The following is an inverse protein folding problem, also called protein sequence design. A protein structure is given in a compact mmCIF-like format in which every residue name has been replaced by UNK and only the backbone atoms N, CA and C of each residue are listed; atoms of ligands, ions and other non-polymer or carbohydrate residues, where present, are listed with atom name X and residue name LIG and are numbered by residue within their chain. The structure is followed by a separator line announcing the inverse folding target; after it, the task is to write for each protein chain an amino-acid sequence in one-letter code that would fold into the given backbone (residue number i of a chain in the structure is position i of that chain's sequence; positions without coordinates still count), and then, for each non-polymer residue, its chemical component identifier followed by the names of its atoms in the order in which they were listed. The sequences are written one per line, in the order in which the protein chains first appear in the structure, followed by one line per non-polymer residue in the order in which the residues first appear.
data_IF_880988138509
#
_entry.id   IF_880988138509
#
_cell.length_a   1.000
_cell.length_b   1.000
_cell.length_c   1.000
_cell.angle_alpha   90.00
_cell.angle_beta   90.00
_cell.angle_gamma   90.00
#
_symmetry.space_group_name_H-M   'P 1'
#
loop_
_entity.id
_entity.type
_entity.pdbx_description
1 polymer ?
#
# COMPACT_ATOMS: atom_id res chain seq x y z
N UNK A 1 78.25 53.31 5.29
CA UNK A 1 78.32 52.31 4.44
C UNK A 1 77.17 51.25 4.24
N UNK A 2 76.11 51.12 4.05
CA UNK A 2 75.43 50.91 2.74
C UNK A 2 75.92 49.57 2.61
N UNK A 3 74.19 48.68 2.80
CA UNK A 3 73.32 47.28 1.90
C UNK A 3 74.18 46.24 3.44
N UNK A 4 73.33 45.22 2.73
CA UNK A 4 71.92 44.64 2.24
C UNK A 4 70.93 44.12 2.89
N UNK A 5 70.09 44.56 3.89
CA UNK A 5 68.85 44.32 4.57
C UNK A 5 67.57 43.71 3.12
N UNK A 6 68.48 42.90 2.31
CA UNK A 6 66.48 42.85 1.79
C UNK A 6 66.90 41.74 0.56
N UNK A 7 67.41 40.48 1.09
CA UNK A 7 67.40 39.15 0.00
C UNK A 7 67.52 37.98 0.63
N UNK A 8 66.75 37.73 1.89
CA UNK A 8 66.65 36.77 2.68
C UNK A 8 65.05 36.71 2.73
N UNK A 9 64.27 37.01 2.46
CA UNK A 9 62.83 37.32 2.82
C UNK A 9 61.78 36.79 1.57
N UNK A 10 62.32 36.79 0.57
CA UNK A 10 61.50 36.53 -0.84
C UNK A 10 61.59 34.87 -1.06
N UNK A 11 61.98 34.53 -0.32
CA UNK A 11 61.62 32.37 -1.16
C UNK A 11 61.37 31.65 0.32
N UNK A 12 60.59 32.39 1.09
CA UNK A 12 59.50 31.43 1.62
C UNK A 12 58.25 31.76 1.81
N UNK A 13 57.76 32.63 1.08
CA UNK A 13 56.40 33.37 0.45
C UNK A 13 56.28 32.78 -0.94
N UNK A 14 56.72 31.72 -1.52
CA UNK A 14 55.99 30.84 -2.46
C UNK A 14 56.15 29.79 -2.41
N UNK A 15 55.53 29.28 -1.63
CA UNK A 15 55.05 27.81 -1.11
C UNK A 15 53.43 27.34 -1.02
N UNK A 16 52.71 28.93 -1.27
CA UNK A 16 51.33 28.94 -0.87
C UNK A 16 50.40 29.22 -2.43
N UNK A 17 50.39 28.44 -3.39
CA UNK A 17 49.40 28.50 -3.78
C UNK A 17 50.03 27.60 -5.14
N UNK A 18 49.88 26.15 -5.05
CA UNK A 18 49.09 25.20 -6.25
C UNK A 18 48.85 24.31 -5.24
N UNK A 19 47.56 24.32 -4.43
CA UNK A 19 45.87 23.72 -4.15
C UNK A 19 45.92 23.25 -5.88
N UNK A 20 46.50 22.59 -6.64
CA UNK A 20 45.81 22.08 -7.84
C UNK A 20 44.66 21.37 -7.14
N UNK A 21 43.44 21.85 -7.76
CA UNK A 21 41.91 20.96 -7.27
C UNK A 21 42.08 19.90 -8.52
N UNK A 22 43.01 19.39 -7.67
CA UNK A 22 42.44 17.70 -9.02
C UNK A 22 40.99 17.78 -8.72
N UNK A 23 39.70 17.76 -9.28
CA UNK A 23 38.57 16.57 -9.51
C UNK A 23 39.02 15.66 -8.72
N UNK A 24 38.84 15.34 -7.62
CA UNK A 24 38.75 13.99 -6.94
C UNK A 24 38.26 12.68 -8.44
N UNK A 25 39.19 12.03 -8.35
CA UNK A 25 39.13 11.12 -9.70
C UNK A 25 38.12 9.77 -8.82
N UNK A 26 37.02 9.58 -9.55
CA UNK A 26 35.89 9.42 -8.95
C UNK A 26 36.11 7.88 -9.37
N UNK A 27 36.32 7.23 -8.81
CA UNK A 27 36.47 5.59 -8.89
C UNK A 27 35.15 5.15 -10.06
N UNK A 28 35.11 3.92 -10.39
CA UNK A 28 34.20 3.36 -11.36
C UNK A 28 33.15 2.73 -10.21
N UNK A 29 33.14 2.06 -8.65
CA UNK A 29 32.61 1.87 -8.01
C UNK A 29 31.16 2.99 -6.96
N UNK A 30 32.39 4.45 -7.01
CA UNK A 30 31.78 5.38 -6.60
C UNK A 30 30.89 6.11 -7.57
N UNK A 31 30.88 6.21 -9.07
CA UNK A 31 30.32 6.06 -10.02
C UNK A 31 28.97 5.29 -10.27
N UNK A 32 29.00 4.38 -9.82
CA UNK A 32 28.15 2.79 -9.71
C UNK A 32 27.29 3.33 -8.64
N UNK A 33 27.67 3.61 -7.60
CA UNK A 33 27.16 4.15 -5.98
C UNK A 33 25.78 5.45 -6.12
N UNK A 34 26.83 6.17 -7.00
CA UNK A 34 25.96 7.77 -7.31
C UNK A 34 24.93 7.24 -8.33
N UNK A 35 25.27 6.56 -9.20
CA UNK A 35 24.17 5.89 -10.27
C UNK A 35 22.98 5.13 -9.66
N UNK A 36 22.84 4.10 -8.66
CA UNK A 36 21.90 3.85 -7.98
C UNK A 36 21.62 4.80 -7.52
N UNK A 37 21.70 5.44 -6.47
CA UNK A 37 21.51 6.57 -5.41
C UNK A 37 20.02 7.53 -6.54
N UNK A 38 20.78 8.17 -7.60
CA UNK A 38 20.77 9.17 -8.34
C UNK A 38 18.94 7.98 -8.94
N UNK A 39 19.35 6.79 -9.53
CA UNK A 39 18.32 5.93 -9.53
C UNK A 39 16.92 5.89 -8.65
N UNK A 40 17.51 5.45 -7.29
CA UNK A 40 16.41 4.97 -6.08
C UNK A 40 16.02 6.63 -6.15
N UNK A 41 16.49 7.65 -5.54
CA UNK A 41 15.94 9.06 -5.48
C UNK A 41 14.86 9.50 -6.28
N UNK A 42 15.33 9.21 -7.63
CA UNK A 42 14.53 9.40 -8.98
C UNK A 42 13.41 8.65 -9.17
N UNK A 43 12.70 7.56 -8.10
CA UNK A 43 11.64 6.56 -8.34
C UNK A 43 10.99 7.03 -6.88
N UNK A 44 11.83 7.62 -6.03
CA UNK A 44 10.78 7.97 -4.81
C UNK A 44 9.30 8.26 -4.74
N UNK A 45 8.88 7.64 -4.66
CA UNK A 45 7.22 7.94 -4.59
C UNK A 45 6.98 9.12 -3.02
N UNK A 46 5.71 10.35 -3.29
CA UNK A 46 5.65 10.95 -1.85
C UNK A 46 4.45 11.36 -2.02
N UNK A 47 3.83 10.37 -1.07
CA UNK A 47 2.19 10.75 -0.69
C UNK A 47 2.14 10.46 0.90
N UNK A 48 0.91 11.03 1.17
CA UNK A 48 0.44 10.43 2.89
C UNK A 48 1.57 10.69 3.63
N UNK A 49 2.28 12.00 3.86
CA UNK A 49 3.25 12.47 4.62
C UNK A 49 4.36 11.36 4.70
N UNK A 50 4.54 10.20 3.76
CA UNK A 50 5.80 8.79 3.54
C UNK A 50 6.09 9.02 1.99
N UNK A 51 7.86 9.03 2.29
CA UNK A 51 8.25 8.28 1.30
C UNK A 51 8.18 6.92 0.68
N UNK A 52 7.70 6.30 -0.33
CA UNK A 52 8.09 4.84 -0.74
C UNK A 52 9.09 4.54 -1.88
N UNK A 53 9.83 3.80 -1.80
CA UNK A 53 10.67 3.40 -2.48
C UNK A 53 10.49 1.49 -2.84
N UNK A 54 10.32 0.80 -4.22
CA UNK A 54 10.52 -0.19 -3.81
C UNK A 54 11.69 -1.10 -3.62
N UNK A 55 11.74 -2.00 -1.97
CA UNK A 55 12.95 -2.63 -2.11
C UNK A 55 12.75 -3.80 -2.65
N UNK A 56 11.81 -4.68 -2.66
CA UNK A 56 11.61 -6.19 -2.59
C UNK A 56 11.19 -6.35 -3.99
N UNK A 57 11.54 -7.45 -4.94
CA UNK A 57 10.45 -8.27 -5.89
C UNK A 57 10.74 -9.72 -5.10
N UNK A 58 9.49 -10.29 -4.69
CA UNK A 58 9.39 -11.81 -4.51
C UNK A 58 8.75 -12.62 -5.57
N UNK A 59 9.23 -13.30 -6.45
CA UNK A 59 8.63 -13.71 -7.85
C UNK A 59 7.69 -15.01 -7.42
N UNK A 60 6.63 -15.03 -7.72
CA UNK A 60 5.57 -16.25 -7.10
C UNK A 60 4.82 -17.07 -9.01
N UNK A 61 4.98 -18.03 -8.28
CA UNK A 61 3.81 -18.82 -9.85
C UNK A 61 2.80 -18.60 -9.45
N UNK A 62 1.99 -17.88 -9.84
CA UNK A 62 0.33 -17.60 -10.08
C UNK A 62 0.17 -16.26 -9.43
N UNK A 63 -1.00 -16.11 -8.80
CA UNK A 63 -1.51 -14.62 -8.09
C UNK A 63 -1.76 -14.86 -6.72
N UNK A 64 -0.91 -13.57 -6.24
CA UNK A 64 -0.95 -13.72 -4.84
C UNK A 64 -2.62 -12.72 -4.42
N UNK A 65 -3.04 -13.61 -3.19
CA UNK A 65 -4.78 -13.36 -2.86
C UNK A 65 -4.63 -12.99 -1.22
N UNK A 66 -5.92 -12.50 -0.72
CA UNK A 66 -6.13 -12.50 0.25
C UNK A 66 -4.82 -11.79 1.35
N UNK A 67 -3.65 -11.05 1.08
CA UNK A 67 -2.45 -10.97 2.05
C UNK A 67 -2.88 -10.24 3.48
N UNK A 68 -2.51 -11.20 4.38
CA UNK A 68 -2.16 -10.74 5.66
C UNK A 68 -0.91 -10.99 6.37
N UNK A 69 -0.61 -9.94 7.61
CA UNK A 69 1.08 -9.76 7.32
C UNK A 69 0.60 -10.28 9.17
N UNK A 70 1.62 -11.21 9.90
CA UNK A 70 2.07 -11.21 11.11
C UNK A 70 3.26 -10.33 11.90
N UNK A 71 2.28 -8.88 12.35
CA UNK A 71 3.39 -7.58 12.63
C UNK A 71 4.70 -7.64 13.58
N UNK A 72 4.43 -8.90 14.39
CA UNK A 72 5.50 -9.53 15.05
C UNK A 72 6.79 -10.10 14.28
N UNK A 73 6.26 -11.26 13.82
CA UNK A 73 7.25 -11.85 13.22
C UNK A 73 7.84 -11.54 11.88
N UNK A 74 7.11 -10.98 10.50
CA UNK A 74 7.07 -10.76 9.38
C UNK A 74 6.76 -11.42 8.67
N UNK A 75 6.10 -12.35 9.37
CA UNK A 75 5.33 -13.72 8.68
C UNK A 75 4.31 -12.83 7.62
N UNK A 76 4.32 -13.33 5.71
CA UNK A 76 3.19 -13.25 4.94
C UNK A 76 2.35 -14.38 5.00
N UNK A 77 0.94 -14.23 5.38
CA UNK A 77 0.04 -15.24 5.17
C UNK A 77 -0.72 -14.95 3.94
N UNK A 78 -0.58 -15.89 2.68
CA UNK A 78 -1.72 -15.29 1.34
C UNK A 78 -2.17 -16.82 0.77
N UNK A 79 -3.01 -16.42 0.00
CA UNK A 79 -4.00 -17.52 -0.80
C UNK A 79 -2.87 -17.20 -2.16
N UNK A 80 -2.64 -18.51 -2.63
CA UNK A 80 -1.57 -18.39 -4.12
C UNK A 80 -3.02 -18.84 -5.19
N UNK A 81 -2.84 -18.51 -6.11
CA UNK A 81 -4.13 -18.67 -7.06
C UNK A 81 -2.98 -19.27 -8.20
N UNK A 82 -2.96 -20.74 -8.57
CA UNK A 82 -2.08 -21.54 -9.50
C UNK A 82 -2.75 -20.95 -10.82
N UNK A 83 -1.43 -21.05 -11.98
CA UNK A 83 -2.16 -20.65 -13.56
C UNK A 83 -3.32 -21.98 -13.59
N UNK A 84 -3.49 -22.79 -13.20
CA UNK A 84 -4.10 -23.67 -13.24
C UNK A 84 -5.81 -23.39 -12.37
N UNK A 85 -5.82 -22.06 -11.70
CA UNK A 85 -6.98 -21.92 -10.97
C UNK A 85 -7.01 -22.71 -9.46
N UNK A 86 -6.07 -23.09 -9.18
CA UNK A 86 -6.18 -23.56 -7.50
C UNK A 86 -5.68 -22.78 -6.66
N UNK A 87 -6.26 -23.31 -5.74
CA UNK A 87 -6.11 -22.63 -4.72
C UNK A 87 -4.90 -23.20 -3.22
N UNK A 88 -4.27 -22.48 -3.07
CA UNK A 88 -3.33 -23.12 -1.70
C UNK A 88 -2.86 -21.64 -0.73
N UNK A 89 -3.09 -22.50 0.55
CA UNK A 89 -2.43 -20.98 1.41
C UNK A 89 -0.73 -21.44 1.86
N UNK A 90 -0.48 -20.32 1.63
CA UNK A 90 1.29 -19.95 1.45
C UNK A 90 1.78 -19.13 3.00
N UNK A 91 2.73 -19.39 3.30
CA UNK A 91 3.92 -18.34 4.29
C UNK A 91 4.64 -17.79 3.43
N UNK A 92 5.16 -16.49 3.01
CA UNK A 92 6.52 -15.88 2.79
C UNK A 92 6.73 -15.65 4.06
N UNK A 93 7.97 -16.11 4.38
CA UNK A 93 8.84 -16.32 5.80
C UNK A 93 10.16 -15.00 5.31
N UNK A 94 10.42 -14.07 6.80
CA UNK A 94 10.95 -13.03 6.52
C UNK A 94 12.78 -13.68 5.86
N UNK A 95 13.16 -14.83 5.97
CA UNK A 95 14.28 -14.97 5.41
C UNK A 95 14.14 -14.87 3.86
N UNK A 96 12.75 -14.90 2.86
CA UNK A 96 12.54 -14.76 1.47
C UNK A 96 11.94 -16.50 1.03
N UNK A 97 11.55 -17.26 1.85
CA UNK A 97 11.18 -18.82 1.97
C UNK A 97 10.12 -18.59 1.76
N UNK A 98 9.40 -19.48 1.05
CA UNK A 98 7.84 -19.93 0.91
C UNK A 98 7.61 -21.32 1.67
N UNK A 99 6.43 -21.63 1.97
CA UNK A 99 6.05 -22.42 2.65
C UNK A 99 4.16 -23.06 2.45
N UNK A 100 4.23 -24.27 1.83
CA UNK A 100 2.77 -24.37 1.73
C UNK A 100 2.15 -24.61 2.84
N UNK A 101 0.82 -24.28 3.02
CA UNK A 101 -0.19 -24.76 4.79
C UNK A 101 -0.45 -25.62 4.67
N UNK A 102 -0.71 -26.89 4.66
CA UNK A 102 -1.22 -27.98 4.72
C UNK A 102 -2.21 -28.23 5.83
N UNK A 103 -3.64 -27.62 5.11
CA UNK A 103 -5.21 -27.84 5.76
C UNK A 103 -5.92 -28.97 5.48
N UNK A 104 -6.56 -29.36 6.17
CA UNK A 104 -7.82 -30.16 5.73
C UNK A 104 -8.59 -29.63 5.69
N UNK A 105 -9.02 -29.82 4.25
CA UNK A 105 -9.85 -29.14 2.84
C UNK A 105 -8.80 -27.97 1.76
N UNK A 106 -9.48 -27.45 1.04
CA UNK A 106 -9.50 -26.85 0.31
C UNK A 106 -9.23 -25.09 1.28
N UNK A 107 -8.10 -24.55 1.33
CA UNK A 107 -7.30 -23.23 1.52
C UNK A 107 -8.01 -22.49 1.12
N UNK A 108 -8.56 -21.35 1.52
CA UNK A 108 -9.16 -20.11 0.64
C UNK A 108 -8.66 -18.39 1.20
N UNK A 109 -8.44 -18.15 2.07
CA UNK A 109 -8.23 -17.19 3.10
C UNK A 109 -7.38 -16.76 4.34
N UNK A 110 -6.34 -16.65 4.53
CA UNK A 110 -5.47 -16.06 5.70
C UNK A 110 -5.86 -15.13 6.57
N UNK A 111 -6.59 -14.46 8.12
CA UNK A 111 -6.49 -13.54 9.06
C UNK A 111 -5.10 -13.83 10.28
N UNK A 112 -5.10 -12.78 10.30
CA UNK A 112 -3.76 -12.23 11.28
C UNK A 112 -4.17 -11.82 12.50
N UNK A 113 -5.23 -11.91 13.52
CA UNK A 113 -4.81 -11.05 14.65
C UNK A 113 -3.87 -11.49 15.47
N UNK A 114 -2.90 -9.85 15.03
CA UNK A 114 -2.31 -9.20 15.42
C UNK A 114 -1.95 -9.05 16.97
N UNK A 115 -3.14 -8.08 17.77
CA UNK A 115 -3.30 -8.21 18.74
C UNK A 115 -3.42 -9.74 19.79
N UNK A 116 -3.49 -10.50 19.47
CA UNK A 116 -3.68 -11.90 20.27
C UNK A 116 -2.55 -12.78 19.48
N UNK A 117 -2.24 -12.55 18.88
CA UNK A 117 -0.85 -13.51 18.15
C UNK A 117 -1.40 -14.79 17.59
N UNK A 118 -2.37 -14.73 17.11
CA UNK A 118 -3.18 -15.85 16.60
C UNK A 118 -3.58 -15.70 14.78
N UNK A 119 -3.00 -16.54 13.82
CA UNK A 119 -3.32 -16.90 12.39
C UNK A 119 -4.36 -18.06 12.38
N UNK A 120 -5.63 -17.19 11.27
CA UNK A 120 -6.91 -18.05 11.31
C UNK A 120 -6.80 -18.40 9.69
N UNK A 121 -7.19 -19.66 9.51
CA UNK A 121 -7.27 -20.16 7.85
C UNK A 121 -8.70 -20.33 7.58
N UNK A 122 -9.24 -19.93 6.39
CA UNK A 122 -9.86 -20.32 5.96
C UNK A 122 -10.11 -21.60 5.34
N UNK A 123 -11.24 -22.38 5.26
CA UNK A 123 -11.28 -23.82 4.49
C UNK A 123 -12.98 -23.96 3.87
N UNK A 124 -12.92 -25.00 2.76
CA UNK A 124 -14.04 -25.40 2.68
C UNK A 124 -15.02 -26.05 3.46
N UNK A 125 -14.46 -26.39 4.87
CA UNK A 125 -14.91 -27.17 5.72
C UNK A 125 -15.01 -26.07 7.48
N UNK A 126 -14.43 -25.08 7.31
CA UNK A 126 -14.72 -24.48 8.60
C UNK A 126 -12.95 -23.19 8.39
N UNK A 127 -13.08 -23.16 9.98
CA UNK A 127 -12.24 -21.97 10.52
C UNK A 127 -11.22 -22.99 11.10
N UNK A 128 -10.17 -22.64 11.04
CA UNK A 128 -8.58 -23.47 11.82
C UNK A 128 -7.77 -22.93 12.46
N UNK A 129 -7.06 -22.85 13.56
CA UNK A 129 -6.08 -22.02 13.93
C UNK A 129 -4.62 -22.94 13.55
N UNK A 130 -3.60 -21.55 13.25
CA UNK A 130 -2.41 -21.96 12.99
C UNK A 130 -1.58 -21.42 13.71
N UNK A 131 -0.30 -22.21 14.36
CA UNK A 131 0.18 -22.37 15.61
C UNK A 131 1.74 -21.79 14.88
N UNK A 132 2.62 -20.77 15.41
CA UNK A 132 4.12 -20.79 15.06
C UNK A 132 4.67 -22.43 15.19
N UNK A 133 4.58 -23.38 15.67
CA UNK A 133 4.91 -24.93 15.07
C UNK A 133 4.49 -25.69 14.26
N UNK A 134 3.90 -24.67 13.01
CA UNK A 134 2.98 -25.51 11.77
C UNK A 134 1.91 -26.19 12.44
N UNK A 135 1.62 -26.67 13.21
CA UNK A 135 0.35 -27.39 14.19
C UNK A 135 -0.93 -26.40 14.03
N UNK A 136 -2.23 -27.26 13.42
CA UNK A 136 -3.30 -26.74 12.30
C UNK A 136 -4.48 -26.91 14.11
N UNK A 137 -5.37 -26.10 14.09
CA UNK A 137 -6.55 -26.82 15.44
C UNK A 137 -7.80 -26.40 14.55
N UNK A 138 -8.60 -27.03 14.57
CA UNK A 138 -9.99 -26.58 13.97
C UNK A 138 -10.50 -25.51 15.42
N UNK A 139 -10.77 -24.72 14.66
CA UNK A 139 -11.47 -23.63 15.46
C UNK A 139 -12.91 -24.30 15.45
N UNK A 140 -13.74 -23.72 14.17
CA UNK A 140 -14.95 -24.08 14.19
C UNK A 140 -15.28 -24.61 12.54
N UNK A 141 -16.14 -25.77 13.11
CA UNK A 141 -16.77 -26.36 11.99
C UNK A 141 -18.18 -25.21 11.15
N UNK A 142 -18.31 -25.40 9.30
CA UNK A 142 -19.50 -24.69 9.26
C UNK A 142 -20.17 -25.11 7.94
N UNK A 143 -19.54 -26.60 7.63
CA UNK A 143 -19.74 -26.93 6.71
C UNK A 143 -20.24 -26.45 5.38
N UNK A 144 -19.60 -25.23 4.86
CA UNK A 144 -20.37 -24.58 3.99
C UNK A 144 -18.29 -23.95 3.44
N UNK A 145 -18.16 -23.01 2.32
CA UNK A 145 -16.79 -22.81 1.98
C UNK A 145 -16.79 -21.48 3.00
N UNK A 146 -15.56 -21.27 3.81
CA UNK A 146 -15.07 -20.14 4.21
C UNK A 146 -14.66 -19.31 3.04
N UNK A 147 -14.61 -18.28 2.68
CA UNK A 147 -13.52 -17.61 1.71
C UNK A 147 -12.68 -16.02 2.49
N UNK A 148 -13.67 -15.55 3.34
CA UNK A 148 -12.75 -14.56 4.05
C UNK A 148 -12.93 -14.76 5.52
N UNK A 149 -12.52 -14.38 6.39
CA UNK A 149 -12.20 -14.12 7.43
C UNK A 149 -11.80 -12.94 8.76
N UNK A 150 -12.42 -11.97 9.10
CA UNK A 150 -11.74 -10.99 10.52
C UNK A 150 -12.09 -11.28 11.77
N UNK A 151 -11.45 -10.66 12.32
CA UNK A 151 -11.63 -10.72 13.93
C UNK A 151 -11.47 -9.54 14.43
N UNK A 152 -12.66 -9.40 15.50
CA UNK A 152 -12.49 -8.03 16.57
C UNK A 152 -11.37 -8.36 16.94
N UNK A 153 -10.87 -6.65 17.53
CA UNK A 153 -9.78 -6.49 17.96
C UNK A 153 -9.26 -6.79 19.50
N UNK A 154 -10.48 -7.37 20.38
CA UNK A 154 -10.46 -7.57 20.99
C UNK A 154 -10.47 -9.31 21.71
N UNK A 155 -10.57 -9.79 20.08
CA UNK A 155 -10.76 -11.48 19.87
C UNK A 155 -12.06 -11.74 20.22
N UNK A 156 -12.77 -11.39 20.62
CA UNK A 156 -14.34 -11.87 21.12
C UNK A 156 -15.62 -12.26 20.06
N UNK A 157 -15.50 -11.84 18.87
CA UNK A 157 -15.97 -12.18 17.73
C UNK A 157 -15.18 -12.48 16.67
N UNK A 158 -15.98 -13.70 15.51
CA UNK A 158 -15.13 -13.82 14.12
C UNK A 158 -16.20 -13.30 13.36
N UNK A 159 -15.74 -12.54 12.08
CA UNK A 159 -16.23 -12.54 11.01
C UNK A 159 -16.49 -13.24 9.87
N UNK A 160 -17.35 -13.88 9.00
CA UNK A 160 -16.72 -14.89 7.97
C UNK A 160 -17.73 -14.15 6.95
N UNK A 161 -16.58 -14.55 5.73
CA UNK A 161 -17.83 -14.61 4.44
C UNK A 161 -18.09 -15.87 3.69
N UNK A 162 -19.10 -16.39 3.57
CA UNK A 162 -19.66 -17.73 2.75
C UNK A 162 -19.87 -17.78 1.36
N UNK A 163 -19.74 -18.79 0.62
CA UNK A 163 -19.44 -18.90 -0.41
C UNK A 163 -20.13 -20.46 -0.89
N UNK A 164 -21.60 -20.16 -1.57
CA UNK A 164 -21.53 -19.26 -2.63
C UNK A 164 -22.99 -18.21 -2.47
N UNK A 165 -22.97 -18.19 -1.33
CA UNK A 165 -24.09 -17.43 -0.83
C UNK A 165 -24.01 -15.74 -0.49
N UNK A 166 -22.57 -15.63 -0.49
CA UNK A 166 -21.76 -14.55 -0.61
C UNK A 166 -22.54 -13.80 1.30
N UNK A 167 -22.78 -14.19 2.45
CA UNK A 167 -23.34 -13.78 3.29
C UNK A 167 -22.04 -13.70 4.16
N UNK A 168 -22.32 -12.66 5.21
CA UNK A 168 -21.60 -12.07 6.15
C UNK A 168 -22.23 -12.86 7.67
N UNK A 169 -21.51 -13.91 8.18
CA UNK A 169 -21.46 -14.35 9.38
C UNK A 169 -20.87 -13.78 10.40
N UNK A 170 -21.01 -13.40 11.54
CA UNK A 170 -20.66 -13.75 12.94
C UNK A 170 -20.66 -14.43 13.99
N UNK A 171 -19.39 -15.39 14.35
CA UNK A 171 -19.22 -16.06 15.03
C UNK A 171 -18.95 -15.68 16.26
N UNK A 172 -19.91 -16.13 17.56
CA UNK A 172 -19.52 -16.02 18.98
C UNK A 172 -18.55 -17.27 19.81
N UNK A 173 -18.37 -16.99 20.73
CA UNK A 173 -17.36 -17.89 21.37
C UNK A 173 -18.13 -19.37 22.01
N UNK A 174 -19.42 -19.04 21.62
CA UNK A 174 -20.55 -20.20 21.86
C UNK A 174 -21.00 -21.33 20.92
N UNK A 175 -19.86 -20.48 19.45
CA UNK A 175 -20.13 -20.93 18.06
C UNK A 175 -21.53 -20.56 17.63
N UNK A 176 -22.38 -19.64 17.89
CA UNK A 176 -23.66 -19.06 17.66
C UNK A 176 -23.06 -18.73 16.15
N UNK A 177 -23.54 -18.85 15.00
CA UNK A 177 -23.75 -18.36 13.38
C UNK A 177 -24.71 -17.66 13.67
N UNK A 178 -24.79 -16.02 13.17
CA UNK A 178 -25.68 -15.22 12.93
C UNK A 178 -25.09 -14.42 11.73
N UNK A 179 -26.48 -14.04 10.91
CA UNK A 179 -26.27 -13.31 9.65
C UNK A 179 -26.31 -12.22 10.35
N UNK A 180 -24.75 -11.02 9.69
CA UNK A 180 -24.95 -9.74 9.79
C UNK A 180 -25.40 -8.58 9.20
N UNK A 181 -25.65 -8.92 8.11
CA UNK A 181 -26.43 -8.02 6.99
C UNK A 181 -26.54 -8.78 5.73
N UNK A 182 -27.82 -8.67 4.79
CA UNK A 182 -28.33 -9.39 3.83
C UNK A 182 -27.15 -9.00 2.68
N UNK A 183 -26.94 -10.32 2.32
CA UNK A 183 -26.07 -10.39 1.05
C UNK A 183 -25.99 -9.61 0.20
N UNK A 184 -24.37 -9.25 0.28
CA UNK A 184 -23.62 -8.36 -1.19
C UNK A 184 -22.87 -8.98 -2.15
N UNK A 185 -23.73 -9.10 -3.59
CA UNK A 185 -23.17 -10.02 -4.54
C UNK A 185 -21.39 -9.57 -4.84
N UNK A 186 -20.51 -10.02 -5.18
CA UNK A 186 -19.15 -10.23 -5.73
C UNK A 186 -18.54 -9.60 -4.58
N UNK A 187 -18.84 -9.74 -3.36
CA UNK A 187 -17.58 -9.76 -2.19
C UNK A 187 -16.30 -10.47 -2.00
N UNK A 188 -15.49 -10.13 -2.44
CA UNK A 188 -14.08 -10.72 -2.23
C UNK A 188 -13.03 -9.92 -1.16
N UNK A 189 -13.58 -9.44 -0.29
CA UNK A 189 -12.86 -9.24 0.91
C UNK A 189 -13.40 -8.77 2.24
N UNK A 190 -12.91 -9.22 3.18
CA UNK A 190 -13.67 -9.22 4.67
C UNK A 190 -12.59 -8.36 5.94
N UNK A 191 -12.63 -7.16 6.37
CA UNK A 191 -11.57 -6.53 7.34
C UNK A 191 -12.42 -6.08 8.63
N UNK A 192 -11.55 -5.84 9.52
CA UNK A 192 -12.92 -5.10 11.34
C UNK A 192 -11.63 -4.42 11.72
N UNK A 193 -12.57 -2.92 12.17
CA UNK A 193 -11.47 -1.80 12.54
C UNK A 193 -11.25 -2.11 14.07
N UNK A 194 -10.28 -1.44 14.99
CA UNK A 194 -10.54 -1.96 16.25
C UNK A 194 -11.63 -1.19 17.13
N UNK A 195 -12.49 -0.32 16.17
CA UNK A 195 -13.99 0.28 16.81
C UNK A 195 -14.79 -0.56 16.24
N UNK A 196 -14.40 -2.09 15.80
CA UNK A 196 -15.72 -3.20 14.99
C UNK A 196 -16.50 -2.56 14.66
N UNK A 197 -15.65 -1.49 13.58
CA UNK A 197 -16.34 -1.40 11.87
C UNK A 197 -16.29 -2.56 11.23
N UNK A 198 -16.83 -2.92 10.31
CA UNK A 198 -16.48 -4.06 9.39
C UNK A 198 -16.65 -3.54 7.96
N UNK A 199 -15.34 -3.72 7.36
CA UNK A 199 -14.95 -3.26 5.88
C UNK A 199 -15.54 -4.81 4.52
N UNK A 200 -16.59 -4.42 3.80
CA UNK A 200 -16.54 -5.55 2.87
C UNK A 200 -16.00 -4.87 1.24
N UNK A 201 -15.10 -5.70 0.65
CA UNK A 201 -15.02 -5.45 -0.76
C UNK A 201 -15.54 -6.53 -1.73
N UNK A 202 -16.37 -4.95 -2.56
CA UNK A 202 -16.73 -6.05 -3.58
C UNK A 202 -16.52 -5.21 -4.79
N UNK A 203 -16.99 -5.85 -5.95
CA UNK A 203 -16.25 -5.35 -7.17
C UNK A 203 -16.29 -4.45 -7.71
N UNK A 204 -17.46 -3.84 -7.52
CA UNK A 204 -17.78 -2.34 -7.85
C UNK A 204 -17.49 -1.14 -6.73
N UNK A 205 -17.65 -1.71 -5.30
CA UNK A 205 -17.00 -0.49 -4.63
C UNK A 205 -17.30 -1.55 -2.81
N UNK A 206 -16.46 -0.72 -2.10
CA UNK A 206 -16.50 -0.97 -0.72
C UNK A 206 -17.52 -0.35 0.45
N UNK A 207 -17.85 -1.46 1.48
CA UNK A 207 -18.96 -0.86 1.97
C UNK A 207 -18.21 -0.71 3.93
N UNK A 208 -18.93 0.01 4.21
CA UNK A 208 -18.50 -0.01 5.56
C UNK A 208 -19.98 -0.52 6.62
N UNK A 209 -19.93 -1.63 7.35
CA UNK A 209 -21.09 -1.55 8.63
C UNK A 209 -20.52 -0.94 9.57
N UNK A 210 -21.04 -0.51 10.41
CA UNK A 210 -20.77 0.65 11.45
C UNK A 210 -21.02 -0.73 12.68
N UNK A 211 -20.04 -0.10 13.78
CA UNK A 211 -20.55 -0.87 14.90
C UNK A 211 -21.96 -0.48 15.10
N UNK A 212 -22.54 -1.48 15.52
CA UNK A 212 -24.15 -1.56 15.92
C UNK A 212 -25.33 -0.71 14.77
N UNK A 213 -24.82 -1.46 13.90
CA UNK A 213 -25.85 -1.28 12.44
C UNK A 213 -26.05 -1.90 12.29
N UNK A 214 -27.21 -2.28 11.13
CA UNK A 214 -27.24 -3.75 10.22
C UNK A 214 -27.69 -3.30 8.76
N UNK A 215 -27.68 -2.54 8.55
CA UNK A 215 -27.42 -1.91 6.69
C UNK A 215 -25.45 -1.42 6.66
N UNK A 216 -25.03 -1.89 5.35
CA UNK A 216 -24.12 -1.49 5.30
C UNK A 216 -23.77 -0.30 4.26
N UNK A 217 -22.92 0.13 4.48
CA UNK A 217 -23.19 1.80 4.10
C UNK A 217 -22.11 1.94 3.05
N UNK A 218 -22.63 2.58 1.64
CA UNK A 218 -21.16 2.43 1.10
C UNK A 218 -20.42 3.68 1.00
N UNK A 219 -19.09 3.56 0.88
CA UNK A 219 -17.68 4.35 1.21
C UNK A 219 -17.78 4.96 -0.24
N UNK A 220 -17.97 6.41 0.22
CA UNK A 220 -18.04 7.68 -0.76
C UNK A 220 -16.83 7.80 -1.35
N UNK A 221 -16.14 8.63 -2.43
CA UNK A 221 -15.20 8.65 -3.25
C UNK A 221 -14.16 7.48 -3.07
N UNK A 222 -14.59 6.53 -3.28
CA UNK A 222 -13.53 5.33 -4.07
C UNK A 222 -14.40 5.18 -5.47
N UNK A 223 -13.55 4.27 -6.12
CA UNK A 223 -14.03 3.97 -7.35
C UNK A 223 -15.15 3.32 -7.88
N UNK A 224 -16.03 3.12 -8.73
CA UNK A 224 -17.00 2.19 -9.10
C UNK A 224 -16.65 1.13 -9.66
N UNK A 225 -15.39 0.58 -9.90
CA UNK A 225 -14.74 -0.62 -10.20
C UNK A 225 -13.74 -0.54 -10.06
N UNK A 226 -13.03 -2.13 -9.59
CA UNK A 226 -11.86 -2.12 -9.49
C UNK A 226 -11.19 -2.42 -8.03
N UNK A 227 -11.88 -1.83 -7.21
CA UNK A 227 -11.23 -2.15 -5.66
C UNK A 227 -10.94 -3.48 -5.63
N UNK A 228 -9.27 -3.61 -4.87
CA UNK A 228 -8.93 -5.19 -4.58
C UNK A 228 -9.20 -5.18 -3.04
N UNK A 229 -9.16 -4.44 -1.95
CA UNK A 229 -9.40 -4.61 -0.74
C UNK A 229 -8.88 -3.32 -0.01
N UNK A 230 -9.82 -3.74 1.60
CA UNK A 230 -9.46 -2.54 2.65
C UNK A 230 -8.54 -3.00 4.12
N UNK A 231 -7.13 -2.56 4.62
CA UNK A 231 -6.61 -2.41 4.76
C UNK A 231 -6.33 -2.18 6.49
N UNK A 232 -6.67 -2.53 7.65
CA UNK A 232 -6.78 -1.65 8.58
C UNK A 232 -4.43 -1.48 9.17
N UNK A 233 -4.34 -0.79 9.40
CA UNK A 233 -2.89 -0.58 9.55
C UNK A 233 -2.44 -0.35 11.19
N UNK A 234 -1.38 -0.66 11.41
CA UNK A 234 -1.21 -0.52 13.39
C UNK A 234 -1.49 0.26 13.90
N UNK A 235 -1.56 1.62 13.21
CA UNK A 235 -2.18 2.90 13.39
C UNK A 235 -3.71 2.96 13.72
N UNK A 236 -3.97 1.87 13.59
CA UNK A 236 -6.01 1.61 12.94
C UNK A 236 -6.43 2.47 12.00
N UNK A 237 -5.46 3.04 11.72
CA UNK A 237 -6.34 3.69 9.91
C UNK A 237 -6.28 2.89 9.05
N UNK A 238 -7.28 3.01 8.30
CA UNK A 238 -7.94 1.99 7.62
C UNK A 238 -7.58 2.79 5.62
N UNK A 239 -7.01 2.30 5.02
CA UNK A 239 -6.71 2.11 4.28
C UNK A 239 -7.64 1.45 2.92
N UNK A 240 -7.93 1.94 1.47
CA UNK A 240 -8.11 0.93 0.57
C UNK A 240 -7.07 1.18 -0.95
N UNK A 241 -7.20 -0.18 -1.30
CA UNK A 241 -6.48 0.29 -2.81
C UNK A 241 -7.05 -0.40 -4.31
N UNK A 242 -7.19 0.02 -5.07
CA UNK A 242 -7.65 0.02 -6.59
C UNK A 242 -6.48 -0.89 -7.07
N UNK A 243 -6.89 -1.81 -8.30
CA UNK A 243 -6.39 -3.04 -9.29
C UNK A 243 -5.30 -1.89 -9.86
N UNK A 244 -5.02 -0.70 -9.63
CA UNK A 244 -4.36 0.12 -10.58
C UNK A 244 -3.14 1.05 -9.15
N UNK A 245 -3.16 0.37 -7.99
CA UNK A 245 -2.58 0.58 -7.06
C UNK A 245 -2.30 1.92 -6.15
N UNK A 246 -4.08 3.02 -6.68
CA UNK A 246 -4.17 4.28 -6.23
C UNK A 246 -4.32 3.64 -4.48
N UNK A 247 -3.80 4.15 -3.47
CA UNK A 247 -4.01 4.07 -2.32
C UNK A 247 -4.65 5.43 -2.07
N UNK A 248 -5.85 4.72 -0.55
CA UNK A 248 -6.59 5.63 -0.44
C UNK A 248 -7.08 5.55 1.14
N UNK A 249 -6.92 6.58 1.67
CA UNK A 249 -7.40 6.75 3.54
C UNK A 249 -8.90 6.67 2.96
N UNK A 250 -9.56 6.25 4.39
CA UNK A 250 -10.51 5.35 4.37
C UNK A 250 -11.18 6.57 5.98
N UNK A 251 -12.07 7.39 6.12
CA UNK A 251 -13.09 7.72 7.46
C UNK A 251 -13.86 7.00 7.17
N UNK A 252 -13.62 5.97 8.25
CA UNK A 252 -15.29 5.19 9.27
C UNK A 252 -16.42 6.04 9.30
N UNK A 253 -15.89 7.84 9.88
CA UNK A 253 -16.92 8.11 10.74
C UNK A 253 -17.94 8.74 9.17
N UNK A 254 -17.40 9.38 8.33
CA UNK A 254 -17.79 10.29 7.31
C UNK A 254 -18.16 9.04 6.17
N UNK A 255 -18.01 7.48 6.33
CA UNK A 255 -17.89 6.60 5.31
C UNK A 255 -17.88 6.72 4.00
N UNK A 256 -16.33 8.00 3.73
CA UNK A 256 -15.91 8.76 2.53
C UNK A 256 -14.20 8.41 2.46
N UNK A 257 -14.24 7.76 1.52
CA UNK A 257 -12.61 7.97 1.56
C UNK A 257 -11.64 9.44 0.51
N UNK A 258 -10.40 9.87 0.89
CA UNK A 258 -9.53 10.40 -0.32
C UNK A 258 -8.43 9.76 -0.37
N UNK A 259 -8.20 9.91 -2.32
CA UNK A 259 -7.15 9.52 -3.13
C UNK A 259 -5.71 9.94 -2.46
N UNK A 260 -4.73 9.14 -1.84
CA UNK A 260 -3.64 10.07 -1.27
C UNK A 260 -2.34 9.98 -2.52
N UNK A 261 -2.49 8.99 -3.26
CA UNK A 261 -1.59 8.61 -4.31
C UNK A 261 -1.44 6.96 -4.98
N UNK A 262 -0.31 6.99 -6.17
CA UNK A 262 -0.20 5.68 -6.65
C UNK A 262 1.34 5.44 -6.28
N UNK A 263 1.23 3.37 -6.49
CA UNK A 263 2.31 3.15 -6.39
C UNK A 263 2.76 3.22 -7.90
N UNK A 264 2.27 3.20 -8.97
CA UNK A 264 2.46 2.65 -10.60
C UNK A 264 2.49 1.38 -10.50
N UNK A 265 1.81 0.46 -10.24
CA UNK A 265 1.71 -0.99 -10.07
C UNK A 265 0.22 -1.19 -10.38
N UNK A 266 -0.07 -1.90 -12.02
CA UNK A 266 -1.02 -2.33 -12.54
C UNK A 266 -1.35 -3.82 -12.16
N UNK A 267 -2.67 -4.01 -11.92
CA UNK A 267 -3.13 -5.68 -12.21
C UNK A 267 -2.96 -6.35 -10.21
N UNK A 268 -3.18 -5.20 -9.45
CA UNK A 268 -2.75 -5.29 -8.04
C UNK A 268 -4.22 -6.69 -7.75
N UNK A 269 -3.63 -7.84 -7.00
CA UNK A 269 -5.11 -8.65 -6.90
C UNK A 269 -4.88 -8.89 -4.66
N UNK A 270 -4.08 -8.14 -4.16
CA UNK A 270 -4.11 -8.24 -2.85
C UNK A 270 -2.85 -7.17 -2.41
N UNK A 271 -3.25 -6.46 -1.44
CA UNK A 271 -2.35 -5.56 -0.87
C UNK A 271 -2.51 -5.95 0.86
N UNK A 272 -1.43 -5.18 1.47
CA UNK A 272 -1.33 -5.51 2.93
C UNK A 272 -0.46 -4.38 3.75
N UNK A 273 -0.18 -4.15 4.67
CA UNK A 273 1.23 -3.33 5.16
C UNK A 273 1.51 -4.10 6.66
N UNK A 274 2.76 -3.80 6.85
CA UNK A 274 3.58 -4.63 8.01
C UNK A 274 4.12 -3.62 8.76
N UNK A 275 3.95 -4.07 10.10
CA UNK A 275 4.33 -3.23 11.12
C UNK A 275 4.99 -1.71 11.16
N UNK A 276 5.97 -1.39 9.98
CA UNK A 276 6.52 -0.34 10.02
C UNK A 276 5.56 0.25 9.05
N UNK A 277 4.44 0.29 8.53
CA UNK A 277 3.72 1.07 7.55
C UNK A 277 4.60 0.54 6.12
N UNK A 278 5.33 -0.55 5.96
CA UNK A 278 5.64 -0.91 4.43
C UNK A 278 4.74 -1.45 3.67
N UNK A 279 4.62 -1.20 2.25
CA UNK A 279 3.29 -1.61 1.57
C UNK A 279 3.40 -2.74 0.83
N UNK A 280 2.74 -3.76 0.98
CA UNK A 280 3.01 -5.05 0.03
C UNK A 280 2.22 -5.20 -0.81
N UNK A 281 2.32 -5.23 -2.01
CA UNK A 281 1.40 -5.64 -3.34
C UNK A 281 1.68 -6.73 -4.09
N UNK A 282 0.52 -7.52 -4.07
CA UNK A 282 0.49 -8.75 -4.73
C UNK A 282 -0.14 -8.66 -6.20
N UNK A 283 0.66 -9.15 -7.51
CA UNK A 283 0.78 -9.21 -8.28
C UNK A 283 0.50 -10.61 -9.24
N UNK A 284 0.25 -10.85 -10.22
CA UNK A 284 -0.04 -11.54 -10.50
C UNK A 284 1.78 -11.99 -11.18
N UNK A 285 2.47 -13.09 -10.38
CA UNK A 285 4.25 -13.67 -10.63
C UNK A 285 4.87 -12.97 -10.05
N UNK A 286 4.41 -12.31 -9.04
CA UNK A 286 5.10 -11.15 -7.85
C UNK A 286 4.03 -10.29 -6.47
N UNK A 287 5.28 -10.69 -5.56
CA UNK A 287 4.87 -9.71 -4.33
C UNK A 287 5.79 -8.99 -4.03
N UNK A 288 5.67 -7.51 -4.50
CA UNK A 288 6.36 -6.23 -3.89
C UNK A 288 6.29 -5.94 -3.12
N UNK A 289 7.77 -5.56 -2.14
CA UNK A 289 7.72 -4.40 -0.83
C UNK A 289 7.92 -3.58 -1.27
N UNK A 290 7.19 -2.24 -0.96
CA UNK A 290 7.82 -1.03 -0.81
C UNK A 290 8.02 -0.13 0.37
N UNK A 291 9.07 0.14 0.93
CA UNK A 291 9.34 0.81 2.48
C UNK A 291 8.72 2.15 2.55
N UNK A 292 8.65 2.15 3.27
CA UNK A 292 7.66 3.27 4.00
C UNK A 292 8.78 4.39 4.50
N UNK A 293 9.07 5.41 4.65
CA UNK A 293 10.16 6.37 5.08
C UNK A 293 9.30 7.57 5.64
N UNK A 294 9.22 8.16 7.18
CA UNK A 294 8.24 9.38 7.54
C UNK A 294 9.36 10.76 6.78
N UNK A 295 11.03 10.50 6.83
CA UNK A 295 11.75 11.64 6.19
C UNK A 295 12.11 11.26 4.97
N UNK A 296 12.37 11.87 3.94
CA UNK A 296 13.00 11.63 2.73
C UNK A 296 14.58 11.06 2.64
N UNK A 297 14.73 10.19 2.29
CA UNK A 297 15.96 9.21 2.23
C UNK A 297 17.01 10.14 1.54
N UNK A 298 16.59 10.99 1.00
CA UNK A 298 17.01 11.75 -0.18
C UNK A 298 17.06 13.47 -0.38
N UNK A 299 17.43 14.19 1.00
CA UNK A 299 17.59 15.24 1.11
C UNK A 299 18.17 15.93 0.35
N UNK A 300 19.02 15.93 -0.09
CA UNK A 300 20.22 17.19 -1.22
C UNK A 300 19.23 16.73 -2.48
N UNK A 301 18.20 16.09 -3.14
CA UNK A 301 17.67 16.04 -4.42
C UNK A 301 16.12 16.92 -4.15
N UNK A 302 16.25 17.09 -3.10
CA UNK A 302 14.77 17.87 -2.43
C UNK A 302 15.54 19.48 -2.46
N UNK A 303 16.70 19.80 -2.67
CA UNK A 303 17.14 20.77 -2.71
C UNK A 303 17.81 21.45 -3.83
N UNK A 304 18.00 21.07 -4.93
CA UNK A 304 18.39 20.65 -6.21
C UNK A 304 17.14 21.36 -7.02
N UNK A 305 16.16 20.46 -7.28
CA UNK A 305 15.12 20.46 -7.76
C UNK A 305 14.26 21.93 -6.98
N UNK A 306 14.15 22.16 -5.80
CA UNK A 306 14.08 23.84 -5.48
C UNK A 306 14.52 25.01 -6.02
N UNK A 307 15.90 24.42 -6.72
CA UNK A 307 16.73 25.53 -7.67
C UNK A 307 16.74 25.92 -8.96
N UNK A 308 15.79 24.95 -9.31
CA UNK A 308 15.60 24.77 -10.65
C UNK A 308 14.08 26.26 -11.46
N UNK A 309 13.29 26.52 -10.21
CA UNK A 309 12.25 27.17 -10.48
C UNK A 309 12.66 28.69 -10.89
N UNK A 310 13.34 29.08 -11.49
CA UNK A 310 13.95 30.68 -12.02
C UNK A 310 12.52 31.03 -13.14
N UNK A 311 11.75 31.77 -12.21
CA UNK A 311 10.81 33.08 -12.72
C UNK A 311 11.32 33.00 -14.02
N UNK A 312 10.58 32.53 -15.24
CA UNK A 312 10.25 32.75 -16.46
C UNK A 312 9.51 34.03 -16.82
N UNK A 313 9.62 35.28 -16.32
CA UNK A 313 8.89 36.66 -16.40
C UNK A 313 8.44 36.62 -18.12
N UNK A 314 7.39 36.10 -18.30
CA UNK A 314 6.63 36.27 -19.23
C UNK A 314 6.47 37.64 -19.51
N UNK A 315 7.41 37.91 -20.64
CA UNK A 315 7.23 39.63 -21.16
C UNK A 315 5.54 39.60 -21.65
N UNK A 316 4.96 40.52 -21.07
CA UNK A 316 3.47 40.77 -21.49
C UNK A 316 3.63 41.94 -23.06
N UNK A 317 3.02 41.22 -23.93
CA UNK A 317 3.28 42.19 -25.58
C UNK A 317 1.78 42.48 -25.18
N UNK A 318 1.74 44.22 -24.99
CA UNK A 318 0.53 44.96 -25.52
C UNK A 318 -0.23 44.97 -26.50
N UNK A 319 -1.04 44.14 -26.19
CA UNK A 319 -2.32 44.46 -27.68
C UNK A 319 -2.65 45.87 -28.05
N UNK A 320 -2.35 46.50 -29.14
CA UNK A 320 -2.98 48.18 -29.70
C UNK A 320 -3.94 47.65 -29.75
N UNK A 321 -4.91 48.63 -29.09
CA UNK A 321 -6.59 48.63 -29.22
C UNK A 321 -6.79 49.16 -30.68
N UNK A 322 -7.48 48.66 -31.87
CA UNK A 322 -7.85 49.83 -32.75
C UNK A 322 -9.83 49.46 -33.02
N UNK A 323 -10.06 50.63 -32.54
CA UNK A 323 -11.38 50.74 -32.61
C UNK A 323 -12.03 50.77 -33.74
N UNK A 324 -13.57 50.17 -34.00
CA UNK A 324 -14.81 50.79 -35.08
C UNK A 324 -15.75 50.22 -34.77
N UNK A 325 -16.76 50.93 -34.44
CA UNK A 325 -17.94 51.09 -34.05
C UNK A 325 -18.93 50.57 -34.48
N UNK A 326 -20.11 49.98 -33.91
CA UNK A 326 -21.05 48.76 -34.12
C UNK A 326 -22.49 49.57 -35.04
N UNK A 327 -23.06 48.29 -35.70
CA UNK A 327 -24.14 48.62 -36.48
C UNK A 327 -25.13 47.63 -35.97
N UNK A 328 -27.03 47.82 -35.74
CA UNK A 328 -27.52 46.77 -34.95
C UNK A 328 -28.72 46.29 -35.31
N UNK A 329 -28.57 44.73 -35.45
CA UNK A 329 -29.72 44.15 -36.22
C UNK A 329 -29.62 42.55 -35.89
N UNK A 330 -30.21 41.42 -35.18
CA UNK A 330 -32.12 41.36 -35.05
C UNK A 330 -31.92 40.57 -34.02
N UNK A 331 -33.05 40.49 -33.50
CA UNK A 331 -33.25 39.16 -32.56
C UNK A 331 -33.93 38.24 -33.89
N UNK A 332 -33.81 36.63 -33.16
CA UNK A 332 -34.62 35.58 -33.62
C UNK A 332 -34.34 34.69 -32.57
N UNK A 333 -35.07 34.71 -31.54
CA UNK A 333 -35.28 33.23 -30.88
C UNK A 333 -35.80 31.63 -31.53
N UNK A 334 -35.55 30.80 -31.69
CA UNK A 334 -36.14 29.78 -31.75
C UNK A 334 -35.32 28.24 -30.86
N UNK A 335 -36.25 27.70 -30.12
CA UNK A 335 -36.46 26.12 -29.58
C UNK A 335 -35.26 25.90 -29.03
#
# INVERSE_FOLDING_TARGET
MCGNQMEKTILLLLSIATSISSTPVMTRQSLQRQKTREHFCANLLNFNNFYYSLEEQKNVTGIPADMSIHWKTGKIYFTLISDEMKMSLQVLNPSGEFDLIKVAGLGQSTCVDNLNDIVYLATDNGVYKYKDDGSIELFTALGEDVMYIAVTSDGSAMYIATWPQNRVHKITNDGQKQETFTAIPNGHGLTVDPRNNMYFVATKTSYILKNGYTVPIKIKGLPSDKMTGVFVSRSDEVFAMDENSNLYSVDPENSSAKHLGTFSVSGVNSFAMDSADNVLIGVKGAILKFNAYEQSPCPEYENSSKKGKRHSRKRKNKKRTTSTTPEPAEEEEEE
#
